data_IF_005564673456
#
_entry.id   IF_005564673456
#
_cell.length_a   1.000
_cell.length_b   1.000
_cell.length_c   1.000
_cell.angle_alpha   90.00
_cell.angle_beta   90.00
_cell.angle_gamma   90.00
#
_symmetry.space_group_name_H-M   'P 1'
#
loop_
_entity.id
_entity.type
_entity.pdbx_description
1 polymer ?
#
# COMPACT_ATOMS: atom_id res chain seq x y z
N UNK A 1 14.71 -7.05 0.35
CA UNK A 1 14.41 -6.95 1.72
C UNK A 1 15.20 -7.08 2.85
N UNK A 2 16.27 -7.81 2.29
CA UNK A 2 17.47 -8.67 3.35
C UNK A 2 18.72 -7.18 3.33
N UNK A 3 18.75 -6.38 2.75
CA UNK A 3 19.51 -5.14 2.81
C UNK A 3 18.65 -4.00 3.80
N UNK A 4 17.14 -4.09 3.85
CA UNK A 4 16.90 -3.35 5.12
C UNK A 4 16.31 -4.06 6.34
N UNK A 5 17.32 -5.44 6.54
CA UNK A 5 17.08 -5.92 7.99
C UNK A 5 15.94 -6.98 7.68
N UNK A 6 14.99 -7.32 7.10
CA UNK A 6 14.18 -7.83 6.79
C UNK A 6 14.56 -9.23 6.07
N UNK A 7 13.80 -10.57 7.26
CA UNK A 7 13.75 -12.25 6.58
C UNK A 7 12.79 -12.35 5.99
N UNK A 8 12.32 -11.98 4.63
CA UNK A 8 11.14 -12.99 4.46
C UNK A 8 10.94 -14.49 4.16
N UNK A 9 11.73 -14.93 4.10
CA UNK A 9 12.05 -16.58 4.05
C UNK A 9 11.40 -17.34 5.67
N UNK A 10 11.73 -16.55 6.72
CA UNK A 10 10.97 -16.96 7.76
C UNK A 10 9.93 -16.64 7.99
N UNK A 11 9.21 -15.63 6.99
CA UNK A 11 7.77 -15.51 7.15
C UNK A 11 7.51 -16.31 6.35
N UNK A 12 7.92 -16.58 5.37
CA UNK A 12 6.68 -17.80 4.19
C UNK A 12 7.03 -19.14 4.84
N UNK A 13 8.18 -19.41 5.37
CA UNK A 13 8.23 -20.97 6.52
C UNK A 13 7.44 -20.77 7.34
N UNK A 14 7.00 -20.18 8.26
CA UNK A 14 5.80 -19.97 8.99
C UNK A 14 4.31 -19.51 8.38
N UNK A 15 3.76 -19.25 7.03
CA UNK A 15 2.91 -19.27 6.18
C UNK A 15 1.79 -18.13 6.83
N UNK A 16 3.36 -16.88 6.60
CA UNK A 16 2.97 -15.21 7.16
C UNK A 16 3.45 -14.36 5.93
N UNK A 17 3.37 -15.04 4.83
CA UNK A 17 4.11 -13.84 3.91
C UNK A 17 4.13 -15.35 2.56
N UNK A 18 3.44 -14.73 1.28
CA UNK A 18 3.71 -15.25 0.19
C UNK A 18 3.61 -13.81 -0.27
N UNK A 19 4.74 -14.51 -2.16
CA UNK A 19 4.79 -13.32 -3.19
C UNK A 19 4.34 -14.29 -4.38
N UNK A 20 3.13 -12.85 -4.54
CA UNK A 20 2.59 -13.54 -5.98
C UNK A 20 3.32 -12.63 -7.08
N UNK A 21 4.14 -13.50 -7.99
CA UNK A 21 4.78 -12.70 -8.91
C UNK A 21 3.92 -12.90 -10.54
N UNK A 22 3.51 -11.56 -10.81
CA UNK A 22 3.16 -11.61 -11.79
C UNK A 22 3.83 -10.27 -12.74
N UNK A 23 5.07 -10.79 -12.74
CA UNK A 23 6.33 -10.14 -13.68
C UNK A 23 6.86 -10.77 -14.35
N UNK A 24 7.26 -11.92 -13.39
CA UNK A 24 8.22 -12.62 -14.18
C UNK A 24 8.17 -13.77 -15.85
N UNK A 25 6.98 -13.86 -15.65
CA UNK A 25 5.98 -14.28 -16.89
C UNK A 25 6.21 -13.52 -17.99
N UNK A 26 6.61 -12.13 -17.80
CA UNK A 26 6.77 -11.51 -19.14
C UNK A 26 8.36 -11.63 -19.60
N UNK A 27 9.50 -11.79 -18.81
CA UNK A 27 10.72 -12.15 -19.17
C UNK A 27 10.63 -13.87 -19.55
N UNK A 28 9.50 -14.90 -19.77
CA UNK A 28 9.33 -16.03 -20.35
C UNK A 28 9.70 -16.90 -19.01
N UNK A 29 9.53 -16.70 -17.77
CA UNK A 29 9.73 -17.67 -16.28
C UNK A 29 8.59 -18.32 -16.62
N UNK A 30 8.48 -19.45 -16.30
CA UNK A 30 7.33 -20.41 -16.08
C UNK A 30 6.44 -20.95 -15.19
N UNK A 31 8.24 -21.23 -13.64
CA UNK A 31 7.71 -21.58 -12.89
C UNK A 31 7.31 -20.85 -11.36
N UNK A 32 6.39 -21.09 -10.67
CA UNK A 32 6.20 -20.32 -9.43
C UNK A 32 5.52 -18.86 -9.44
N UNK A 33 5.20 -18.90 -11.02
CA UNK A 33 5.13 -17.39 -11.20
C UNK A 33 3.44 -17.46 -11.69
N UNK A 34 2.55 -16.32 -11.94
CA UNK A 34 1.20 -16.09 -12.75
C UNK A 34 1.29 -16.36 -13.93
N UNK A 35 0.97 -17.31 -14.79
CA UNK A 35 1.32 -17.19 -16.16
C UNK A 35 0.66 -16.44 -17.32
N UNK A 36 -0.37 -15.94 -17.03
CA UNK A 36 -1.26 -15.18 -17.46
C UNK A 36 -1.34 -13.44 -16.41
N UNK A 37 0.08 -12.89 -16.67
CA UNK A 37 -0.25 -11.66 -15.34
C UNK A 37 -1.40 -10.74 -15.68
N UNK A 38 -1.95 -10.39 -17.13
CA UNK A 38 -2.54 -9.46 -17.30
C UNK A 38 -4.01 -9.64 -17.86
N UNK A 39 -4.19 -11.30 -17.56
CA UNK A 39 -5.90 -12.00 -17.31
C UNK A 39 -6.25 -11.73 -16.01
N UNK A 40 -6.80 -10.44 -15.55
CA UNK A 40 -7.25 -10.42 -14.24
C UNK A 40 -8.14 -11.42 -13.54
N UNK A 41 -9.25 -11.84 -14.70
CA UNK A 41 -9.57 -13.24 -14.24
C UNK A 41 -8.48 -14.27 -13.26
N UNK A 42 -7.48 -14.60 -14.03
CA UNK A 42 -6.85 -15.83 -13.69
C UNK A 42 -5.66 -14.89 -12.47
N UNK A 43 -5.48 -13.66 -12.61
CA UNK A 43 -4.56 -13.09 -11.34
C UNK A 43 -5.62 -13.31 -9.94
N UNK A 44 -6.77 -12.99 -10.26
CA UNK A 44 -7.79 -13.35 -9.12
C UNK A 44 -8.35 -14.53 -8.25
N UNK A 45 -7.89 -15.33 -9.14
CA UNK A 45 -8.19 -16.53 -8.69
C UNK A 45 -6.93 -17.08 -8.23
N UNK A 46 -5.93 -16.48 -8.33
CA UNK A 46 -4.31 -17.30 -7.84
C UNK A 46 -4.24 -16.16 -6.50
N UNK A 47 -4.66 -15.40 -7.01
CA UNK A 47 -4.99 -14.15 -5.03
C UNK A 47 -5.81 -14.90 -4.14
N UNK A 48 -6.85 -15.89 -4.76
CA UNK A 48 -8.26 -16.09 -3.68
C UNK A 48 -6.88 -17.59 -3.49
N UNK A 49 -6.75 -18.38 -4.08
CA UNK A 49 -5.80 -19.49 -3.46
C UNK A 49 -4.87 -19.51 -2.37
N UNK A 50 -4.31 -18.43 -2.74
CA UNK A 50 -3.15 -17.79 -1.66
C UNK A 50 -3.77 -17.27 -0.60
N UNK A 51 -5.33 -16.48 -0.46
CA UNK A 51 -5.80 -16.36 0.30
C UNK A 51 -6.32 -17.23 1.32
N UNK A 52 -7.00 -18.35 0.64
CA UNK A 52 -7.23 -19.10 1.47
C UNK A 52 -6.22 -20.41 2.07
N UNK A 53 -4.94 -20.65 1.66
CA UNK A 53 -3.34 -21.13 1.72
C UNK A 53 -3.09 -20.23 3.47
N UNK A 54 -3.49 -19.07 3.31
CA UNK A 54 -2.82 -18.10 4.23
C UNK A 54 -4.10 -18.30 5.90
N UNK A 55 -4.99 -19.21 4.95
CA UNK A 55 -6.51 -18.82 6.74
C UNK A 55 -7.36 -17.94 6.50
N UNK A 56 -7.43 -17.27 5.10
CA UNK A 56 -8.15 -16.34 4.96
C UNK A 56 -9.11 -15.64 5.71
N UNK A 57 -8.56 -15.03 6.67
CA UNK A 57 -8.58 -13.83 7.77
C UNK A 57 -7.07 -12.98 8.20
N UNK A 58 -8.32 -11.82 8.16
CA UNK A 58 -6.80 -10.70 8.41
C UNK A 58 -5.71 -10.39 7.50
N UNK A 59 -5.79 -10.89 6.76
CA UNK A 59 -4.84 -11.13 5.08
C UNK A 59 -4.78 -9.28 4.70
N UNK A 60 -3.62 -8.68 4.70
CA UNK A 60 -3.18 -7.89 3.94
C UNK A 60 -2.16 -8.09 2.48
N UNK A 61 -3.37 -7.51 1.19
CA UNK A 61 -2.20 -8.23 0.34
C UNK A 61 -1.63 -6.19 0.13
N UNK A 62 -0.16 -6.51 -0.45
CA UNK A 62 -0.16 -5.24 -1.02
C UNK A 62 0.54 -5.69 -2.91
N UNK A 63 -0.40 -4.77 -3.00
CA UNK A 63 -0.29 -4.53 -4.95
C UNK A 63 1.15 -3.73 -5.35
N UNK A 64 2.27 -4.51 -5.82
CA UNK A 64 2.82 -3.73 -6.15
C UNK A 64 3.36 -3.63 -7.88
N UNK A 65 2.92 -3.21 -8.67
CA UNK A 65 2.42 -1.75 -8.56
C UNK A 65 1.18 -1.93 -9.37
N UNK A 66 0.06 -0.76 -9.66
CA UNK A 66 -0.76 -1.27 -10.49
C UNK A 66 -0.58 -0.56 -11.49
N UNK A 67 0.39 -0.71 -12.22
CA UNK A 67 1.31 1.02 -13.52
C UNK A 67 1.23 -0.16 -14.20
N UNK A 68 1.40 -1.72 -14.84
CA UNK A 68 1.26 -2.81 -15.83
C UNK A 68 -0.12 -3.13 -15.49
N UNK A 69 -0.98 -3.24 -15.08
CA UNK A 69 -2.28 -3.10 -14.93
C UNK A 69 -2.88 -1.98 -16.23
N UNK A 70 -2.39 -0.75 -15.62
CA UNK A 70 -3.51 -0.32 -16.32
C UNK A 70 -2.67 0.35 -17.55
N UNK A 71 -1.77 -0.50 -18.13
CA UNK A 71 -1.12 -0.34 -19.06
C UNK A 71 -1.41 -1.61 -20.17
N UNK A 72 -1.84 -2.53 -19.33
CA UNK A 72 -2.08 -3.48 -20.65
C UNK A 72 -3.35 -3.78 -20.46
N UNK A 73 -4.44 -3.24 -19.66
CA UNK A 73 -6.14 -3.14 -19.85
C UNK A 73 -6.60 -2.33 -19.74
N UNK A 74 -7.60 -2.18 -20.01
CA UNK A 74 -9.09 -1.40 -20.09
C UNK A 74 -9.21 -1.08 -19.15
N UNK A 75 -8.94 0.06 -18.71
CA UNK A 75 -9.16 1.21 -17.50
C UNK A 75 -10.28 0.38 -16.56
N UNK A 76 -11.44 0.38 -17.48
CA UNK A 76 -13.12 -0.07 -16.95
C UNK A 76 -12.35 -1.55 -15.79
N UNK A 77 -11.64 -2.16 -17.01
CA UNK A 77 -11.20 -3.97 -16.19
C UNK A 77 -10.26 -3.53 -14.76
N UNK A 78 -9.56 -2.75 -15.17
CA UNK A 78 -8.54 -3.33 -14.19
C UNK A 78 -9.32 -2.07 -12.90
N UNK A 79 -10.18 -0.96 -13.01
CA UNK A 79 -10.90 -0.56 -11.84
C UNK A 79 -11.98 -1.78 -10.99
N UNK A 80 -12.86 -2.44 -12.19
CA UNK A 80 -13.27 -3.49 -11.37
C UNK A 80 -12.59 -4.40 -10.86
N UNK A 81 -11.38 -4.88 -11.53
CA UNK A 81 -10.74 -5.88 -10.48
C UNK A 81 -10.28 -5.39 -9.40
N UNK A 82 -9.56 -4.07 -9.26
CA UNK A 82 -9.36 -3.40 -7.79
C UNK A 82 -10.52 -3.29 -6.86
N UNK A 83 -11.73 -2.81 -7.26
CA UNK A 83 -12.72 -3.33 -6.20
C UNK A 83 -13.32 -4.72 -6.58
N UNK A 84 -13.20 -5.82 -6.90
CA UNK A 84 -13.14 -7.16 -6.43
C UNK A 84 -12.19 -7.85 -5.67
N UNK A 85 -11.36 -7.47 -5.49
CA UNK A 85 -10.23 -7.46 -4.41
C UNK A 85 -10.38 -6.92 -3.65
N UNK A 86 -10.49 -5.58 -3.59
CA UNK A 86 -10.76 -4.71 -2.24
C UNK A 86 -11.87 -5.49 -1.45
N UNK A 87 -13.22 -5.94 -1.88
CA UNK A 87 -14.14 -6.56 -1.33
C UNK A 87 -13.95 -8.18 -0.68
N UNK A 88 -13.29 -8.64 -1.83
CA UNK A 88 -12.69 -10.02 -1.26
C UNK A 88 -11.35 -9.48 0.27
N UNK A 89 -10.49 -9.26 0.18
CA UNK A 89 -10.10 -8.70 1.37
C UNK A 89 -10.75 -8.05 2.75
N UNK A 90 -11.83 -7.02 2.05
CA UNK A 90 -12.51 -6.53 3.39
C UNK A 90 -13.58 -7.69 3.78
N UNK A 91 -14.00 -8.42 3.39
CA UNK A 91 -14.79 -10.34 3.98
C UNK A 91 -13.77 -10.38 4.56
N UNK A 92 -12.68 -10.99 3.98
CA UNK A 92 -11.19 -11.73 5.00
C UNK A 92 -10.82 -10.36 6.47
N UNK A 93 -11.43 -9.36 6.27
CA UNK A 93 -11.34 -8.39 7.76
C UNK A 93 -9.53 -7.95 7.32
N UNK A 94 -9.27 -8.25 6.25
CA UNK A 94 -8.24 -7.92 5.77
C UNK A 94 -7.96 -6.54 5.59
N UNK A 95 -6.63 -5.87 4.68
CA UNK A 95 -6.19 -4.85 4.26
C UNK A 95 -5.88 -4.86 2.88
N UNK A 96 -5.96 -3.82 2.10
CA UNK A 96 -5.59 -3.40 0.56
C UNK A 96 -4.83 -2.44 0.52
N UNK A 97 -3.65 -2.68 0.26
CA UNK A 97 -2.40 -1.40 -0.18
C UNK A 97 -1.88 -1.18 -1.79
N UNK A 98 -2.12 -0.52 -2.49
CA UNK A 98 -2.04 -0.14 -3.75
C UNK A 98 -1.05 0.66 -3.96
N UNK A 99 -0.15 0.41 -4.78
CA UNK A 99 1.04 1.48 -5.02
C UNK A 99 0.90 1.91 -6.70
N UNK A 100 0.78 3.18 -6.81
CA UNK A 100 0.64 3.92 -7.97
C UNK A 100 1.68 4.97 -8.30
N UNK A 101 2.29 4.97 -9.20
CA UNK A 101 3.38 6.36 -9.32
C UNK A 101 2.78 7.69 -9.90
N UNK A 102 3.01 8.67 -9.34
CA UNK A 102 2.23 10.14 -9.44
C UNK A 102 2.68 10.73 -11.13
N UNK A 103 1.94 10.85 -11.59
CA UNK A 103 2.19 11.24 -13.09
C UNK A 103 2.13 10.14 -13.79
N UNK A 104 1.76 8.67 -13.73
CA UNK A 104 2.18 7.66 -14.69
C UNK A 104 1.21 7.27 -15.64
N UNK A 105 -0.46 8.52 -15.12
CA UNK A 105 -1.65 7.55 -15.45
C UNK A 105 -2.39 9.20 -15.62
N UNK A 106 -3.54 9.31 -16.41
CA UNK A 106 -4.37 10.41 -16.52
C UNK A 106 -4.90 10.44 -15.15
N UNK A 107 -4.81 11.92 -14.85
CA UNK A 107 -5.68 12.45 -13.76
C UNK A 107 -7.33 12.01 -13.27
N UNK A 108 -7.82 11.93 -14.40
CA UNK A 108 -8.94 11.06 -14.40
C UNK A 108 -9.33 9.65 -13.47
N UNK A 109 -8.15 8.35 -14.46
CA UNK A 109 -7.91 7.51 -13.70
C UNK A 109 -7.71 7.50 -12.13
N UNK A 110 -6.05 8.37 -12.02
CA UNK A 110 -6.03 8.73 -10.94
C UNK A 110 -6.67 9.14 -9.66
N UNK A 111 -7.96 9.97 -10.01
CA UNK A 111 -8.98 9.98 -8.95
C UNK A 111 -9.99 9.29 -8.92
N UNK A 112 -9.77 8.45 -9.85
CA UNK A 112 -11.16 7.21 -9.45
C UNK A 112 -10.36 5.89 -8.96
N UNK A 113 -9.28 5.62 -9.05
CA UNK A 113 -8.30 5.06 -7.76
C UNK A 113 -8.67 6.21 -6.63
N UNK A 114 -8.38 6.72 -6.26
CA UNK A 114 -8.83 7.45 -5.08
C UNK A 114 -10.12 7.59 -4.29
N UNK A 115 -10.59 7.68 -5.61
CA UNK A 115 -12.22 7.61 -4.56
C UNK A 115 -12.55 6.39 -4.54
N UNK A 116 -11.91 4.86 -4.75
CA UNK A 116 -12.04 3.82 -4.48
C UNK A 116 -11.42 3.46 -2.89
N UNK A 117 -9.90 4.04 -2.86
CA UNK A 117 -9.78 3.63 -1.19
C UNK A 117 -9.91 4.48 -0.15
N UNK A 118 -9.98 3.48 1.23
CA UNK A 118 -10.12 4.67 2.03
C UNK A 118 -8.65 5.94 2.63
N UNK A 119 -7.72 5.39 1.91
CA UNK A 119 -7.00 6.38 2.42
C UNK A 119 -5.91 6.14 1.69
N UNK A 120 -5.15 7.47 1.32
CA UNK A 120 -4.12 7.92 0.47
C UNK A 120 -2.93 8.22 1.25
N UNK A 121 -1.52 8.11 0.75
CA UNK A 121 -0.59 8.43 1.58
C UNK A 121 0.38 8.68 0.27
N UNK A 122 1.01 9.97 -0.02
CA UNK A 122 1.29 10.55 -0.85
C UNK A 122 3.02 10.74 -0.87
N UNK A 123 3.98 9.92 -1.28
CA UNK A 123 5.25 9.80 -1.64
C UNK A 123 6.10 10.84 -2.56
N UNK A 124 6.88 11.93 -1.75
CA UNK A 124 7.24 13.02 -2.47
C UNK A 124 8.54 13.50 -2.38
N UNK A 125 9.39 13.69 -3.49
CA UNK A 125 10.67 14.01 -3.71
C UNK A 125 10.27 15.50 -3.55
N UNK A 126 11.26 16.82 -2.51
CA UNK A 126 10.96 18.18 -2.75
C UNK A 126 12.87 18.74 -2.74
N UNK A 127 12.99 19.44 -3.93
CA UNK A 127 14.02 20.04 -3.60
C UNK A 127 13.93 21.14 -2.90
N UNK A 128 14.76 20.92 -1.84
CA UNK A 128 15.27 21.96 -0.48
C UNK A 128 16.58 22.30 -0.49
N UNK A 129 16.66 23.93 -1.62
CA UNK A 129 18.14 24.00 -1.22
C UNK A 129 19.12 22.90 -2.19
N UNK A 130 19.98 23.03 -1.66
CA UNK A 130 21.23 21.89 -2.45
C UNK A 130 20.78 20.47 -2.90
N UNK A 131 19.51 20.30 -2.03
CA UNK A 131 19.00 18.24 -1.19
C UNK A 131 17.54 17.83 -1.51
N UNK A 132 17.76 16.84 -2.19
CA UNK A 132 16.68 16.02 -2.60
C UNK A 132 16.48 15.57 -1.20
N UNK A 133 14.60 15.67 -0.70
CA UNK A 133 14.60 15.38 0.21
C UNK A 133 13.26 14.46 0.09
N UNK A 134 13.14 13.40 0.98
CA UNK A 134 11.66 12.88 1.33
C UNK A 134 10.93 12.95 1.72
N UNK A 135 9.61 13.18 1.37
CA UNK A 135 8.16 13.74 2.40
C UNK A 135 7.11 12.41 1.97
N UNK A 136 6.98 11.89 3.56
CA UNK A 136 5.19 11.37 3.46
C UNK A 136 4.26 12.57 4.06
N UNK A 137 3.71 12.19 2.74
CA UNK A 137 1.71 12.78 3.24
C UNK A 137 0.87 12.20 3.34
N UNK A 138 -0.14 12.16 4.38
CA UNK A 138 -1.18 11.71 4.37
C UNK A 138 -2.05 12.47 3.61
N UNK A 139 -3.03 12.46 2.39
CA UNK A 139 -3.40 13.37 1.80
C UNK A 139 -5.51 13.20 2.18
N UNK A 140 -5.57 11.50 2.42
CA UNK A 140 -6.76 10.87 2.52
C UNK A 140 -6.68 9.59 3.76
N UNK A 141 -8.03 9.77 4.69
CA UNK A 141 -8.30 8.73 5.04
C UNK A 141 -9.43 8.91 5.99
N UNK A 142 -10.19 8.04 5.30
CA UNK A 142 -11.88 8.13 5.59
C UNK A 142 -11.96 7.94 7.41
N UNK A 143 -12.95 8.29 7.69
CA UNK A 143 -13.63 8.20 9.26
C UNK A 143 -12.60 8.63 10.05
N UNK A 144 -11.31 9.18 9.84
CA UNK A 144 -10.62 9.80 10.71
C UNK A 144 -10.21 11.77 10.69
N UNK A 145 -9.98 11.69 11.41
CA UNK A 145 -9.88 13.53 11.59
C UNK A 145 -8.31 13.46 11.34
N UNK A 146 -8.25 14.17 10.68
CA UNK A 146 -6.24 14.03 9.50
C UNK A 146 -6.13 15.69 9.40
N UNK A 147 -5.33 16.07 10.04
CA UNK A 147 -4.35 17.17 9.86
C UNK A 147 -3.47 17.08 8.94
N UNK A 148 -3.42 17.28 7.30
CA UNK A 148 -2.48 17.11 6.23
C UNK A 148 -1.06 17.92 6.86
N UNK A 149 0.10 16.88 6.88
CA UNK A 149 1.37 16.99 7.53
C UNK A 149 2.07 16.43 6.42
N UNK A 150 3.26 17.48 5.98
CA UNK A 150 4.38 16.63 5.36
C UNK A 150 5.92 16.36 6.42
N UNK A 151 5.58 14.81 6.27
CA UNK A 151 6.44 14.76 7.22
C UNK A 151 7.82 14.19 6.61
N UNK A 152 9.03 14.62 6.72
CA UNK A 152 10.20 13.90 6.23
C UNK A 152 10.47 12.58 6.70
N UNK A 153 10.71 11.91 5.75
CA UNK A 153 11.61 10.04 5.97
C UNK A 153 12.72 10.15 5.18
N UNK A 154 13.83 9.16 5.80
CA UNK A 154 14.94 8.83 4.97
C UNK A 154 14.64 7.33 4.85
N UNK A 155 15.16 6.67 4.26
CA UNK A 155 15.76 5.45 3.81
C UNK A 155 16.82 4.72 3.97
N UNK A 156 17.36 3.85 5.52
CA UNK A 156 18.52 3.77 5.73
C UNK A 156 18.62 1.79 5.84
N UNK A 157 19.63 1.94 5.45
CA UNK A 157 20.27 0.17 5.49
C UNK A 157 19.86 -0.40 6.72
N UNK A 158 19.31 -1.43 6.34
CA UNK A 158 18.77 -2.65 7.91
C UNK A 158 17.69 -1.99 8.56
N UNK A 159 17.44 -0.89 8.50
CA UNK A 159 15.99 -0.58 9.20
C UNK A 159 15.08 0.07 8.36
N UNK A 160 15.02 0.32 6.92
CA UNK A 160 14.19 0.63 5.97
C UNK A 160 13.85 1.97 6.37
N UNK A 161 12.31 2.62 6.39
CA UNK A 161 11.95 3.85 6.16
C UNK A 161 11.65 4.23 8.07
N UNK A 162 12.41 5.24 8.07
CA UNK A 162 12.40 5.96 9.05
C UNK A 162 12.14 7.68 8.58
N UNK A 163 10.88 7.88 9.92
CA UNK A 163 10.09 9.18 10.06
C UNK A 163 10.57 10.19 10.91
N UNK A 164 11.30 11.57 10.62
CA UNK A 164 11.59 12.19 10.94
C UNK A 164 10.42 13.01 11.99
N UNK A 165 9.79 12.77 13.26
CA UNK A 165 8.85 13.07 13.50
C UNK A 165 9.35 14.47 14.42
N UNK A 166 8.73 15.82 14.37
CA UNK A 166 9.36 17.07 14.79
C UNK A 166 8.74 17.04 16.30
N UNK A 167 9.76 16.72 17.45
CA UNK A 167 9.96 16.91 19.18
C UNK A 167 8.16 17.27 19.17
N UNK A 168 8.25 18.54 18.45
CA UNK A 168 7.43 19.91 19.48
C UNK A 168 5.78 19.57 19.38
N UNK A 169 5.44 18.83 18.80
CA UNK A 169 4.23 17.82 18.12
C UNK A 169 3.98 16.69 19.38
N UNK A 170 4.59 16.18 19.81
CA UNK A 170 4.98 15.46 20.67
C UNK A 170 4.40 15.88 22.75
N UNK A 171 4.47 16.98 22.61
CA UNK A 171 4.56 17.41 23.69
C UNK A 171 3.25 18.17 24.09
N UNK A 172 3.15 18.33 23.24
CA UNK A 172 1.22 19.07 22.93
C UNK A 172 0.12 18.06 23.15
N UNK A 173 0.59 16.80 22.81
CA UNK A 173 -0.28 15.76 22.98
C UNK A 173 -0.19 15.06 24.28
N UNK A 174 0.26 15.47 25.35
CA UNK A 174 0.70 15.48 26.61
C UNK A 174 0.01 16.23 27.68
N UNK A 175 -0.42 17.42 27.12
CA UNK A 175 -1.22 18.58 27.72
C UNK A 175 -2.71 18.21 27.69
N UNK A 176 -2.95 17.81 27.03
CA UNK A 176 -4.66 17.69 26.35
C UNK A 176 -5.34 16.50 27.53
N UNK A 177 -4.74 15.74 28.57
CA UNK A 177 -5.95 15.31 28.88
C UNK A 177 -6.42 15.65 30.22
N UNK A 178 -7.01 17.00 30.43
CA UNK A 178 -7.78 17.07 31.73
C UNK A 178 -9.20 17.94 31.10
N UNK A 179 -10.49 16.98 30.77
CA UNK A 179 -11.36 17.77 31.02
C UNK A 179 -12.21 17.58 32.27
N UNK A 180 -12.71 18.49 33.07
CA UNK A 180 -13.22 18.34 34.23
C UNK A 180 -14.94 18.01 33.87
N UNK A 181 -14.96 17.06 34.30
CA UNK A 181 -16.41 16.78 34.53
C UNK A 181 -17.50 17.12 34.67
N UNK A 182 -18.94 17.46 34.09
CA UNK A 182 -19.91 18.13 34.52
C UNK A 182 -20.14 17.94 35.81
N UNK A 183 -20.37 19.30 36.40
CA UNK A 183 -20.66 19.00 38.05
C UNK A 183 -22.49 19.26 37.66
N UNK A 184 -23.28 18.57 38.34
CA UNK A 184 -24.46 18.05 38.65
C UNK A 184 -25.66 18.75 38.79
#
# INVERSE_FOLDING_TARGET
>A
MKEFGWDPKKYQSMNKLDFVDCYSATAGITEGVVPQPFDLTSVSIYLTAVMERLGNRDITIVLDSLIPIFSETESKHAISFIQSIAAKVKKAGGKLILTLSTGSVHPELFHKVESLVDGVVELRMVEEGQMLRRYLLVRKMDRRHITPRLVQFDIIGGRGIQLKLSRIGLLWRRSGLSHPAPKN
#
